data_IF_514536136180
#
_entry.id   IF_514536136180
#
_cell.length_a   1.000
_cell.length_b   1.000
_cell.length_c   1.000
_cell.angle_alpha   90.00
_cell.angle_beta   90.00
_cell.angle_gamma   90.00
#
_symmetry.space_group_name_H-M   'P 1'
#
loop_
_entity.id
_entity.type
_entity.pdbx_description
1 polymer ?
#
# COMPACT_ATOMS: atom_id res chain seq x y z
N UNK A 1 0.74 79.84 -32.75
CA UNK A 1 0.08 78.08 -33.31
C UNK A 1 0.67 77.12 -32.97
N UNK A 2 0.18 76.39 -31.63
CA UNK A 2 1.09 75.31 -30.99
C UNK A 2 0.28 74.24 -31.04
N UNK A 3 1.30 73.07 -32.22
CA UNK A 3 0.22 71.42 -32.02
C UNK A 3 0.49 70.85 -31.32
N UNK A 4 -0.49 70.28 -29.84
CA UNK A 4 -0.21 69.38 -28.98
C UNK A 4 -0.41 68.12 -29.93
N UNK A 5 0.51 66.98 -30.08
CA UNK A 5 0.29 65.96 -30.51
C UNK A 5 0.52 64.70 -28.91
N UNK A 6 -0.91 64.35 -28.96
CA UNK A 6 -1.12 63.81 -28.05
C UNK A 6 -0.60 61.66 -28.24
N UNK A 7 0.41 61.57 -27.58
CA UNK A 7 0.78 60.14 -27.97
C UNK A 7 -0.04 58.95 -26.87
N UNK A 8 -1.21 58.20 -27.62
CA UNK A 8 -1.90 57.74 -27.59
C UNK A 8 -0.30 56.09 -26.83
N UNK A 9 -0.17 55.90 -25.38
CA UNK A 9 -0.03 54.74 -24.88
C UNK A 9 -0.50 53.62 -24.61
N UNK A 10 -0.66 52.44 -25.81
CA UNK A 10 -0.97 51.28 -25.69
C UNK A 10 -0.90 50.12 -24.62
N UNK A 11 -1.62 50.26 -23.38
CA UNK A 11 -0.79 48.85 -22.63
C UNK A 11 -1.42 47.74 -23.08
N UNK A 12 -0.31 46.75 -23.42
CA UNK A 12 -0.62 45.69 -24.07
C UNK A 12 -0.61 44.93 -22.94
N UNK A 13 -1.82 44.38 -22.05
CA UNK A 13 -2.20 43.45 -21.37
C UNK A 13 -1.73 41.88 -21.57
N UNK A 14 -0.32 41.42 -21.22
CA UNK A 14 -0.42 40.09 -21.55
C UNK A 14 -1.13 39.31 -20.92
N UNK A 15 -2.46 38.95 -21.32
CA UNK A 15 -3.15 37.48 -20.51
C UNK A 15 -2.16 36.48 -19.90
N UNK A 16 -1.49 36.60 -18.85
CA UNK A 16 -1.03 35.33 -18.48
C UNK A 16 -2.41 34.20 -18.56
N UNK A 17 -2.41 33.63 -19.61
CA UNK A 17 -2.67 32.42 -19.23
C UNK A 17 -2.80 31.43 -17.84
N UNK A 18 -2.91 31.30 -16.86
CA UNK A 18 -3.02 30.98 -15.89
C UNK A 18 -3.65 29.30 -16.28
N UNK A 19 -3.13 28.14 -16.79
CA UNK A 19 -2.83 27.13 -17.20
C UNK A 19 -3.64 26.58 -16.07
N UNK A 20 -5.26 26.66 -16.06
CA UNK A 20 -5.82 25.36 -14.97
C UNK A 20 -5.25 24.07 -15.60
N UNK A 21 -4.70 23.16 -15.01
CA UNK A 21 -4.22 21.99 -14.85
C UNK A 21 -6.09 21.32 -14.91
N UNK A 22 -5.86 20.96 -16.40
CA UNK A 22 -7.06 19.97 -16.31
C UNK A 22 -7.04 18.65 -15.67
N UNK A 23 -7.88 18.15 -14.91
CA UNK A 23 -7.85 16.84 -14.39
C UNK A 23 -7.97 15.81 -15.46
N UNK A 24 -6.57 14.55 -15.18
CA UNK A 24 -6.52 13.89 -15.67
C UNK A 24 -7.53 13.05 -16.74
N UNK A 25 -7.78 12.39 -17.45
CA UNK A 25 -8.79 11.98 -18.43
C UNK A 25 -9.05 10.28 -17.56
N UNK A 26 -9.61 9.92 -17.78
CA UNK A 26 -10.12 8.29 -17.49
C UNK A 26 -8.78 7.23 -18.30
N UNK A 27 -8.69 7.96 -19.12
CA UNK A 27 -7.25 6.94 -20.09
C UNK A 27 -6.18 7.36 -19.30
N UNK A 28 -5.39 8.37 -19.36
CA UNK A 28 -4.83 9.02 -18.44
C UNK A 28 -3.89 8.76 -17.29
N UNK A 29 -5.52 8.75 -16.61
CA UNK A 29 -5.62 7.86 -14.98
C UNK A 29 -5.27 6.76 -15.16
N UNK A 30 -5.84 5.72 -15.90
CA UNK A 30 -5.42 4.49 -16.02
C UNK A 30 -3.92 4.02 -16.08
N UNK A 31 -3.50 4.49 -16.90
CA UNK A 31 -2.21 4.50 -17.88
C UNK A 31 -1.08 4.89 -16.56
N UNK A 32 -1.54 6.29 -15.79
CA UNK A 32 -0.55 6.15 -14.59
C UNK A 32 -1.06 5.67 -13.83
N UNK A 33 -1.85 4.99 -13.27
CA UNK A 33 -1.96 3.76 -12.44
C UNK A 33 -1.60 2.53 -12.39
N UNK A 34 -1.47 2.55 -13.74
CA UNK A 34 -0.71 1.09 -14.45
C UNK A 34 0.87 1.18 -14.07
N UNK A 35 1.67 2.64 -14.97
CA UNK A 35 2.49 3.07 -14.32
C UNK A 35 3.10 2.60 -12.89
N UNK A 36 2.27 3.36 -11.86
CA UNK A 36 2.51 3.50 -10.51
C UNK A 36 2.57 1.98 -9.86
N UNK A 37 1.83 1.31 -10.51
CA UNK A 37 1.72 -0.29 -9.75
C UNK A 37 2.85 -1.15 -9.99
N UNK A 38 3.50 -1.06 -11.56
CA UNK A 38 4.67 -0.99 -12.13
C UNK A 38 5.85 -1.36 -11.53
N UNK A 39 5.61 0.35 -10.47
CA UNK A 39 6.79 0.78 -10.00
C UNK A 39 6.99 0.30 -8.38
N UNK A 40 5.78 0.20 -8.15
CA UNK A 40 5.32 -0.34 -6.40
C UNK A 40 5.89 -2.21 -6.38
N UNK A 41 5.74 -2.79 -7.71
CA UNK A 41 6.21 -4.00 -7.89
C UNK A 41 8.30 -4.20 -8.06
N UNK A 42 8.93 -3.26 -8.99
CA UNK A 42 9.94 -2.99 -9.23
C UNK A 42 10.57 -2.80 -7.52
N UNK A 43 10.22 -1.85 -6.90
CA UNK A 43 11.00 -1.58 -5.31
C UNK A 43 10.01 -2.52 -4.86
N UNK A 44 9.42 -3.31 -4.88
CA UNK A 44 9.33 -5.16 -4.15
C UNK A 44 10.04 -6.05 -4.54
N UNK A 45 10.10 -6.14 -5.74
CA UNK A 45 11.10 -7.22 -6.53
C UNK A 45 12.97 -6.90 -5.89
N UNK A 46 12.88 -5.36 -5.86
CA UNK A 46 14.24 -5.34 -5.70
C UNK A 46 14.79 -5.16 -3.90
N UNK A 47 13.58 -5.45 -3.34
CA UNK A 47 13.63 -5.13 -1.51
C UNK A 47 13.84 -6.87 -1.34
N UNK A 48 13.33 -7.70 -2.01
CA UNK A 48 13.24 -9.35 -2.17
C UNK A 48 14.56 -9.61 -2.31
N UNK A 49 15.36 -9.13 -3.84
CA UNK A 49 16.65 -9.54 -4.02
C UNK A 49 17.91 -9.14 -3.18
N UNK A 50 17.43 -7.82 -2.46
CA UNK A 50 18.70 -7.15 -1.51
C UNK A 50 18.31 -7.92 -0.57
N UNK A 51 17.21 -8.93 0.26
CA UNK A 51 17.37 -9.01 1.43
C UNK A 51 17.09 -11.35 0.94
N UNK A 52 17.56 -11.17 0.24
CA UNK A 52 17.71 -12.39 -0.56
C UNK A 52 16.18 -13.55 0.25
N UNK A 53 15.38 -12.69 -0.05
CA UNK A 53 14.04 -13.45 0.17
C UNK A 53 13.57 -14.76 -1.38
N UNK A 54 12.90 -15.74 -0.88
CA UNK A 54 12.36 -16.74 -1.65
C UNK A 54 10.62 -16.27 -1.43
N UNK A 55 10.48 -15.03 -2.57
CA UNK A 55 8.55 -14.68 -1.94
C UNK A 55 8.26 -15.57 -3.74
N UNK A 56 6.85 -15.75 -3.47
CA UNK A 56 5.93 -15.50 -4.39
C UNK A 56 4.44 -14.64 -4.58
N UNK A 57 4.24 -14.29 -5.97
CA UNK A 57 3.24 -13.06 -5.94
C UNK A 57 2.27 -14.22 -6.35
N UNK A 58 0.92 -13.51 -5.66
CA UNK A 58 -0.08 -14.05 -6.02
C UNK A 58 -0.47 -13.20 -7.10
N UNK A 59 -2.05 -14.25 -7.96
CA UNK A 59 -2.71 -13.61 -9.05
C UNK A 59 -3.19 -12.15 -8.87
N UNK A 60 -3.20 -11.56 -7.24
CA UNK A 60 -4.04 -10.11 -6.62
C UNK A 60 -2.69 -8.83 -6.55
N UNK A 61 -1.21 -9.48 -7.16
CA UNK A 61 -0.04 -8.81 -6.39
C UNK A 61 0.20 -8.99 -4.63
N UNK A 62 0.04 -9.71 -4.20
CA UNK A 62 0.45 -10.17 -2.90
C UNK A 62 1.69 -10.47 -2.80
N UNK A 63 2.36 -10.38 -2.14
CA UNK A 63 3.99 -11.45 -2.30
C UNK A 63 3.70 -11.55 -0.91
N UNK A 64 4.55 -13.35 -0.61
CA UNK A 64 3.84 -13.84 0.16
C UNK A 64 5.44 -15.28 0.43
N UNK A 65 5.74 -15.35 1.70
CA UNK A 65 6.51 -16.63 2.12
C UNK A 65 6.04 -17.24 2.86
N UNK A 66 5.37 -18.32 2.58
CA UNK A 66 4.68 -19.30 4.18
C UNK A 66 6.47 -19.70 4.54
N UNK A 67 6.76 -19.59 5.98
CA UNK A 67 7.58 -20.13 6.98
C UNK A 67 7.40 -21.30 7.62
N UNK A 68 6.07 -21.67 7.88
CA UNK A 68 5.25 -22.64 8.44
C UNK A 68 4.01 -22.66 8.37
N UNK A 69 3.07 -23.72 7.68
CA UNK A 69 2.11 -23.63 7.12
C UNK A 69 1.34 -23.67 8.44
N UNK A 70 1.23 -24.58 9.69
CA UNK A 70 0.30 -24.25 10.69
C UNK A 70 -0.34 -26.01 10.78
N UNK A 71 -1.41 -26.38 11.31
CA UNK A 71 -1.92 -27.54 11.17
C UNK A 71 -3.06 -27.24 11.58
N UNK A 72 -4.72 -28.22 11.24
CA UNK A 72 -5.65 -28.19 10.87
C UNK A 72 -6.26 -27.59 9.50
N UNK A 73 -7.31 -26.96 9.94
CA UNK A 73 -7.95 -26.65 8.28
C UNK A 73 -7.17 -25.29 8.12
N UNK A 74 -7.23 -24.85 6.70
CA UNK A 74 -7.16 -23.26 6.63
C UNK A 74 -8.45 -22.29 6.89
N UNK A 75 -7.54 -21.12 6.99
CA UNK A 75 -8.35 -19.83 7.98
C UNK A 75 -9.48 -19.87 6.57
N UNK A 76 -10.77 -19.42 6.79
CA UNK A 76 -11.71 -19.23 5.94
C UNK A 76 -12.39 -18.39 6.64
N UNK A 77 -13.77 -17.17 5.68
CA UNK A 77 -14.54 -16.42 6.29
C UNK A 77 -15.14 -16.15 7.26
N UNK A 78 -15.00 -15.44 8.44
CA UNK A 78 -15.75 -15.66 9.76
C UNK A 78 -15.18 -16.28 11.16
N UNK A 79 -14.04 -16.97 10.85
CA UNK A 79 -12.65 -17.62 11.91
C UNK A 79 -12.39 -16.15 12.37
N UNK A 80 -12.35 -16.18 13.34
CA UNK A 80 -11.78 -15.16 14.41
C UNK A 80 -10.33 -15.85 15.10
N UNK A 81 -9.14 -15.02 14.65
CA UNK A 81 -7.80 -15.31 15.37
C UNK A 81 -7.10 -14.40 15.41
N UNK A 82 -6.27 -14.70 16.54
CA UNK A 82 -5.40 -14.37 17.39
C UNK A 82 -3.97 -14.32 16.44
N UNK A 83 -3.53 -13.02 16.28
CA UNK A 83 -2.21 -12.95 15.17
C UNK A 83 -1.11 -12.05 16.29
N UNK A 84 0.05 -12.41 16.02
CA UNK A 84 1.28 -11.88 16.55
C UNK A 84 1.85 -11.03 15.20
N UNK A 85 1.89 -10.25 15.30
CA UNK A 85 2.37 -9.43 14.09
C UNK A 85 3.69 -8.37 14.37
N UNK A 86 4.27 -8.31 13.12
CA UNK A 86 5.68 -7.07 12.90
C UNK A 86 4.78 -6.28 11.42
N UNK A 87 4.50 -4.82 11.37
CA UNK A 87 4.31 -4.67 10.48
C UNK A 87 5.50 -3.31 9.99
N UNK A 88 6.40 -3.39 9.07
CA UNK A 88 7.50 -2.53 8.68
C UNK A 88 6.94 -1.79 7.38
N UNK A 89 7.74 -0.61 7.36
CA UNK A 89 7.97 -0.25 5.58
C UNK A 89 9.18 -1.38 5.03
N UNK A 90 9.22 -0.52 3.11
CA UNK A 90 10.69 -1.41 2.98
C UNK A 90 11.85 -1.06 3.04
N UNK A 91 12.04 0.43 3.89
CA UNK A 91 13.80 0.72 4.00
C UNK A 91 13.63 -0.01 6.01
N UNK A 92 12.72 -0.58 6.14
CA UNK A 92 13.13 -1.09 7.27
C UNK A 92 12.00 -0.71 8.78
N UNK A 93 11.77 0.87 8.54
CA UNK A 93 11.17 1.71 9.64
C UNK A 93 9.77 0.74 10.40
N UNK A 94 9.55 0.22 11.58
CA UNK A 94 8.66 -0.24 12.28
C UNK A 94 7.38 0.92 12.13
N UNK A 95 6.34 0.13 11.95
CA UNK A 95 5.44 0.81 12.27
C UNK A 95 4.28 0.49 13.19
N UNK A 96 3.86 -0.92 13.31
CA UNK A 96 3.16 -1.60 14.19
C UNK A 96 3.81 -2.65 14.54
N UNK A 97 3.53 -3.31 15.77
CA UNK A 97 4.32 -4.63 16.54
C UNK A 97 3.13 -5.23 17.51
N UNK A 98 2.60 -6.63 17.80
CA UNK A 98 2.28 -7.26 18.97
C UNK A 98 2.72 -6.92 20.11
N UNK A 99 4.37 -6.70 19.95
CA UNK A 99 5.12 -6.31 21.28
C UNK A 99 4.81 -4.78 21.91
N UNK A 100 4.43 -3.73 21.07
CA UNK A 100 3.84 -2.81 21.33
C UNK A 100 2.50 -2.64 21.86
N UNK A 101 1.27 -3.19 21.54
CA UNK A 101 -0.09 -3.75 21.16
C UNK A 101 -0.30 -4.46 21.77
N UNK A 102 -0.16 -5.32 21.75
CA UNK A 102 -0.05 -6.74 22.27
C UNK A 102 -0.84 -7.49 21.16
N UNK A 103 -0.98 -9.11 21.17
CA UNK A 103 -1.61 -9.34 19.95
C UNK A 103 -2.95 -9.17 19.47
N UNK A 104 -3.34 -9.66 18.40
CA UNK A 104 -4.58 -8.63 17.82
C UNK A 104 -5.53 -9.61 16.99
N UNK A 105 -6.73 -9.76 17.92
CA UNK A 105 -7.80 -10.35 17.48
C UNK A 105 -7.98 -10.02 16.20
N UNK A 106 -8.38 -10.89 15.03
CA UNK A 106 -9.14 -10.20 14.15
C UNK A 106 -10.11 -11.01 13.06
N UNK A 107 -11.26 -10.89 12.58
CA UNK A 107 -11.90 -11.86 11.90
C UNK A 107 -12.17 -11.84 10.97
N UNK A 108 -11.63 -13.00 10.07
CA UNK A 108 -11.55 -13.02 8.58
C UNK A 108 -12.54 -12.55 7.79
N UNK A 109 -12.46 -11.40 6.88
CA UNK A 109 -13.61 -11.18 5.60
C UNK A 109 -15.07 -10.09 6.30
N UNK A 110 -14.46 -10.10 7.77
CA UNK A 110 -14.93 -9.00 9.03
C UNK A 110 -14.39 -7.61 9.15
N UNK A 111 -13.32 -7.66 9.16
CA UNK A 111 -12.26 -7.26 9.69
C UNK A 111 -12.02 -5.77 9.25
N UNK A 112 -11.84 -4.49 9.76
CA UNK A 112 -11.58 -3.69 8.82
C UNK A 112 -9.64 -3.57 8.76
N UNK A 113 -9.48 -4.56 7.88
CA UNK A 113 -7.76 -4.98 8.05
C UNK A 113 -7.80 -4.89 6.21
N UNK A 114 -6.39 -4.38 6.24
CA UNK A 114 -5.96 -4.51 4.67
C UNK A 114 -6.69 -5.66 3.48
N UNK A 115 -6.69 -5.66 2.98
CA UNK A 115 -7.25 -6.55 1.43
C UNK A 115 -5.68 -7.56 1.45
N UNK A 116 -5.16 -7.41 1.77
CA UNK A 116 -3.63 -8.14 1.07
C UNK A 116 -3.20 -9.33 2.71
N UNK A 117 -3.89 -8.37 3.68
CA UNK A 117 -3.34 -9.18 4.89
C UNK A 117 -4.61 -10.20 5.33
N UNK A 118 -5.77 -10.24 4.65
CA UNK A 118 -7.05 -10.72 4.93
C UNK A 118 -6.58 -12.20 3.83
N UNK A 119 -6.25 -11.93 2.63
CA UNK A 119 -6.18 -12.54 1.68
C UNK A 119 -4.87 -13.57 2.43
N UNK A 120 -3.42 -12.94 2.81
CA UNK A 120 -2.55 -13.74 3.64
C UNK A 120 -2.80 -15.02 4.52
N UNK A 121 -3.75 -14.20 5.50
CA UNK A 121 -4.45 -15.18 6.25
C UNK A 121 -4.90 -16.19 5.72
N UNK A 122 -5.55 -16.41 4.80
CA UNK A 122 -6.24 -17.60 4.29
C UNK A 122 -5.17 -18.45 3.70
N UNK A 123 -3.99 -17.91 3.28
CA UNK A 123 -2.97 -18.86 3.41
C UNK A 123 -2.34 -19.63 3.99
N UNK A 124 -3.29 -19.26 5.70
CA UNK A 124 -2.41 -20.38 6.78
C UNK A 124 -3.60 -20.90 7.42
N UNK A 125 -2.75 -21.81 8.36
CA UNK A 125 -3.42 -22.48 9.51
C UNK A 125 -2.88 -22.54 10.77
N UNK A 126 -3.68 -22.24 11.91
CA UNK A 126 -3.61 -22.12 13.41
C UNK A 126 -2.29 -22.47 13.44
N UNK A 127 -1.21 -21.54 14.14
CA UNK A 127 -0.01 -22.04 14.10
C UNK A 127 1.11 -21.58 12.92
N UNK A 128 0.83 -21.12 11.71
CA UNK A 128 1.18 -20.57 10.48
C UNK A 128 2.16 -19.44 11.30
N UNK A 129 3.40 -19.37 10.24
CA UNK A 129 3.83 -17.75 10.28
C UNK A 129 4.05 -17.99 8.67
N UNK A 130 4.06 -16.42 8.54
CA UNK A 130 4.48 -16.41 6.93
C UNK A 130 4.98 -14.69 7.41
N UNK A 131 5.56 -14.56 6.07
CA UNK A 131 5.75 -12.88 5.56
C UNK A 131 5.00 -12.54 4.42
N UNK A 132 4.64 -11.32 4.10
CA UNK A 132 3.97 -11.08 3.61
C UNK A 132 4.51 -9.53 3.28
N UNK A 133 4.23 -9.03 1.53
CA UNK A 133 4.43 -8.03 0.99
C UNK A 133 3.59 -7.72 0.63
N UNK A 134 2.87 -6.00 0.99
CA UNK A 134 1.43 -5.43 0.21
C UNK A 134 1.86 -4.48 -0.15
N UNK A 135 1.56 -4.62 -1.65
CA UNK A 135 1.47 -2.84 -2.11
C UNK A 135 0.92 -2.27 -1.85
N UNK A 136 0.39 -0.75 -1.97
CA UNK A 136 -0.30 0.19 -1.89
C UNK A 136 -1.63 -0.42 -1.77
N UNK A 137 -1.79 -0.77 -2.79
CA UNK A 137 -3.55 -1.05 -3.27
C UNK A 137 -4.09 -2.08 -2.42
N UNK A 138 -3.20 -3.12 -2.10
CA UNK A 138 -3.83 -4.19 -0.84
C UNK A 138 -3.55 -3.76 0.39
N UNK A 139 -2.62 -2.71 0.70
CA UNK A 139 -2.56 -1.91 2.10
C UNK A 139 -3.50 -0.76 2.57
N UNK A 140 -2.85 0.33 2.31
CA UNK A 140 -3.46 1.53 2.84
C UNK A 140 -3.69 2.58 1.70
N UNK A 141 -3.39 2.17 0.34
CA UNK A 141 -3.68 2.91 -0.92
C UNK A 141 -2.54 4.09 -0.82
N UNK A 142 -3.44 5.39 -1.64
CA UNK A 142 -3.13 6.20 -1.90
C UNK A 142 -3.08 7.35 -0.47
N UNK A 143 -3.74 6.80 0.56
CA UNK A 143 -3.81 8.27 1.78
C UNK A 143 -2.80 7.86 3.06
N UNK A 144 -1.95 6.50 2.30
CA UNK A 144 -1.69 5.44 4.37
C UNK A 144 -2.88 5.35 5.23
N UNK A 145 -2.18 5.31 6.34
CA UNK A 145 -2.66 5.44 7.81
C UNK A 145 -3.07 6.81 8.56
N UNK A 146 -2.59 7.84 7.87
CA UNK A 146 -2.26 9.18 8.90
C UNK A 146 -1.89 9.29 9.94
N UNK A 147 -0.79 7.97 10.20
CA UNK A 147 -0.21 7.86 11.57
C UNK A 147 1.57 7.48 10.98
N UNK A 148 1.71 6.30 10.78
CA UNK A 148 3.37 5.72 10.90
C UNK A 148 3.43 5.37 9.39
N UNK A 149 1.83 4.88 8.91
CA UNK A 149 2.16 4.39 7.35
C UNK A 149 1.89 5.03 6.46
N UNK A 150 2.79 6.22 5.74
CA UNK A 150 3.05 7.07 4.40
C UNK A 150 1.95 6.81 3.73
N UNK A 151 1.64 7.67 2.72
CA UNK A 151 0.70 7.73 1.55
C UNK A 151 1.59 6.89 0.38
N UNK A 152 1.09 5.82 -0.08
CA UNK A 152 1.65 5.09 -1.25
C UNK A 152 2.34 4.12 -0.94
N UNK A 153 2.87 3.76 0.73
CA UNK A 153 3.70 2.53 1.20
C UNK A 153 3.38 1.39 0.87
N UNK A 154 4.63 0.72 0.51
CA UNK A 154 4.73 -0.89 0.81
C UNK A 154 4.54 -1.28 1.72
N UNK A 155 3.78 -2.14 2.50
CA UNK A 155 4.28 -2.71 4.00
C UNK A 155 4.72 -4.06 3.73
N UNK A 156 5.33 -4.16 4.58
CA UNK A 156 6.11 -6.27 5.09
C UNK A 156 5.38 -6.41 6.50
N UNK A 157 4.32 -7.48 6.49
CA UNK A 157 4.02 -8.04 7.24
C UNK A 157 4.85 -9.44 8.09
N UNK A 158 5.79 -9.68 9.11
CA UNK A 158 5.92 -10.73 9.36
C UNK A 158 4.66 -10.98 10.59
N UNK A 159 4.27 -12.25 9.99
CA UNK A 159 2.64 -12.66 11.13
C UNK A 159 2.71 -14.06 11.73
N UNK A 160 2.43 -14.31 12.84
CA UNK A 160 2.31 -15.97 13.77
C UNK A 160 1.02 -15.85 13.34
N UNK A 161 0.56 -17.16 13.48
CA UNK A 161 -0.96 -17.12 14.22
C UNK A 161 -1.01 -18.07 15.55
N UNK A 162 -1.64 -17.57 16.41
CA UNK A 162 -1.34 -17.73 17.79
C UNK A 162 -2.44 -19.01 18.05
N UNK A 163 -3.50 -18.51 17.80
CA UNK A 163 -4.66 -19.31 18.25
C UNK A 163 -5.81 -19.37 17.20
N UNK A 164 -6.78 -20.01 16.84
CA UNK A 164 -8.37 -19.42 16.30
C UNK A 164 -9.52 -19.93 17.54
N UNK A 165 -10.40 -19.14 17.01
CA UNK A 165 -11.50 -19.31 18.54
C UNK A 165 -12.43 -19.88 17.39
#
# INVERSE_FOLDING_TARGET
MLFLASGMVSCNSGQEKSGRLSRPGKKEMAELNKYMVQKDRERIENYIERKGLKMTESPTGLWYMIKTEGSGNYLTDNDSVVIDYECSLLDGAQCYSSRESGPKEVILGRSEMEAGLNEGLRMLKPGGEATFILPPFLAYGLRGDGKKIPSRAVIVYNITILHNR
#
